data_IF_475919583259
#
_entry.id   IF_475919583259
#
_cell.length_a   1.000
_cell.length_b   1.000
_cell.length_c   1.000
_cell.angle_alpha   90.00
_cell.angle_beta   90.00
_cell.angle_gamma   90.00
#
_symmetry.space_group_name_H-M   'P 1'
#
loop_
_entity.id
_entity.type
_entity.pdbx_description
1 polymer ?
#
# COMPACT_ATOMS: atom_id res chain seq x y z
N UNK A 1 4.38 -1.33 -20.21
CA UNK A 1 3.92 -1.24 -19.02
C UNK A 1 4.43 -0.45 -17.76
N UNK A 2 4.09 0.65 -17.49
CA UNK A 2 4.73 1.35 -16.31
C UNK A 2 4.19 0.87 -15.27
N UNK A 3 5.11 -0.01 -14.25
CA UNK A 3 4.54 -0.29 -12.76
C UNK A 3 4.25 1.00 -11.69
N UNK A 4 2.98 0.76 -11.79
CA UNK A 4 2.37 1.77 -10.80
C UNK A 4 3.45 1.97 -8.93
N UNK A 5 3.87 2.73 -9.10
CA UNK A 5 4.80 3.33 -7.69
C UNK A 5 3.84 3.83 -6.72
N UNK A 6 3.93 3.27 -5.72
CA UNK A 6 2.87 4.05 -5.04
C UNK A 6 4.42 4.63 -3.86
N UNK A 7 4.38 5.63 -3.51
CA UNK A 7 4.98 6.75 -2.15
C UNK A 7 4.07 7.02 -1.24
N UNK A 8 4.51 6.16 0.24
CA UNK A 8 3.93 6.80 1.36
C UNK A 8 5.03 7.74 1.95
N UNK A 9 4.89 8.66 2.90
CA UNK A 9 5.25 9.38 3.77
C UNK A 9 4.78 9.47 4.88
N UNK A 10 5.43 8.69 6.15
CA UNK A 10 4.84 9.19 7.79
C UNK A 10 6.00 10.57 7.82
N UNK A 11 5.18 11.33 8.98
CA UNK A 11 5.99 12.56 9.03
C UNK A 11 5.21 12.82 10.52
N UNK A 12 5.93 13.17 11.54
CA UNK A 12 5.30 14.08 12.88
C UNK A 12 5.78 15.49 12.27
N UNK A 13 5.10 16.27 12.22
CA UNK A 13 5.15 17.88 11.93
C UNK A 13 4.81 18.62 12.80
N UNK A 14 4.92 18.33 13.82
CA UNK A 14 4.80 19.13 15.00
C UNK A 14 4.23 20.38 15.08
N UNK A 15 3.26 20.28 14.62
CA UNK A 15 2.20 21.40 14.28
C UNK A 15 2.49 22.20 13.12
N UNK A 16 0.97 22.64 12.07
CA UNK A 16 0.75 23.09 11.06
C UNK A 16 0.11 23.98 10.81
N UNK A 17 -0.39 24.92 12.18
CA UNK A 17 -1.11 26.04 12.37
C UNK A 17 -0.74 27.50 11.35
N UNK A 18 0.46 27.19 11.36
CA UNK A 18 1.25 28.58 10.76
C UNK A 18 1.16 28.31 8.97
N UNK A 19 0.82 29.08 8.11
CA UNK A 19 0.75 29.12 6.89
C UNK A 19 1.74 28.92 6.14
N UNK A 20 2.58 29.43 6.28
CA UNK A 20 4.06 29.32 5.78
C UNK A 20 4.34 27.92 6.16
N UNK A 21 4.67 27.15 7.01
CA UNK A 21 4.96 26.04 7.68
C UNK A 21 3.80 24.51 6.75
N UNK A 22 2.50 25.46 6.84
CA UNK A 22 1.35 24.23 6.17
C UNK A 22 2.18 24.50 4.23
N UNK A 23 2.33 25.83 3.72
CA UNK A 23 2.67 25.40 2.47
C UNK A 23 4.16 24.72 2.15
N UNK A 24 5.40 24.79 3.18
CA UNK A 24 6.50 23.90 2.69
C UNK A 24 6.09 22.32 3.01
N UNK A 25 5.45 22.17 4.14
CA UNK A 25 4.74 20.60 4.22
C UNK A 25 4.53 20.35 3.41
N UNK A 26 3.32 21.02 2.53
CA UNK A 26 2.82 20.61 1.13
C UNK A 26 3.88 20.64 -0.35
N UNK A 27 4.34 21.61 -0.13
CA UNK A 27 5.55 21.29 -1.08
C UNK A 27 6.23 20.25 -1.26
N UNK A 28 6.78 20.02 0.21
CA UNK A 28 7.84 19.24 0.51
C UNK A 28 7.40 17.49 0.23
N UNK A 29 6.08 17.30 0.26
CA UNK A 29 5.27 16.35 0.06
C UNK A 29 5.24 15.83 -1.67
N UNK A 30 5.03 17.18 -2.30
CA UNK A 30 4.66 17.22 -3.70
C UNK A 30 5.62 16.79 -4.47
N UNK A 31 7.15 17.84 -3.94
CA UNK A 31 8.25 17.39 -4.86
C UNK A 31 8.64 15.91 -4.47
N UNK A 32 8.67 15.11 -3.10
CA UNK A 32 8.73 13.57 -3.12
C UNK A 32 7.65 12.58 -3.96
N UNK A 33 6.33 13.28 -4.68
CA UNK A 33 5.80 12.62 -5.35
C UNK A 33 4.91 11.51 -4.12
N UNK A 34 4.64 12.19 -3.28
CA UNK A 34 3.96 11.40 -1.96
C UNK A 34 2.36 11.52 -2.07
N UNK A 35 2.19 9.96 -2.56
CA UNK A 35 0.27 9.32 -2.63
C UNK A 35 0.02 9.57 -1.15
N UNK A 36 0.54 9.15 -0.72
CA UNK A 36 -0.04 8.88 0.64
C UNK A 36 0.79 9.75 1.96
N UNK A 37 0.19 10.38 2.46
CA UNK A 37 1.26 10.98 3.64
C UNK A 37 0.12 10.52 4.85
N UNK A 38 0.83 10.26 5.86
CA UNK A 38 1.00 10.27 7.28
C UNK A 38 1.11 11.05 8.41
N UNK A 39 0.43 12.21 8.68
CA UNK A 39 1.18 13.15 9.62
C UNK A 39 0.54 13.22 10.55
N UNK A 40 1.84 13.18 11.75
CA UNK A 40 0.98 13.11 13.44
C UNK A 40 1.65 14.80 13.49
N UNK A 41 1.26 15.04 14.90
CA UNK A 41 0.97 16.03 15.46
C UNK A 41 0.79 17.55 14.99
N UNK A 42 -0.58 17.66 14.26
CA UNK A 42 -0.68 18.61 12.97
C UNK A 42 -1.28 19.74 14.16
N UNK A 43 -1.50 19.86 15.38
CA UNK A 43 -2.61 21.00 16.00
C UNK A 43 -3.55 21.29 15.75
N UNK A 44 -4.27 20.80 14.89
CA UNK A 44 -5.58 21.24 14.13
C UNK A 44 -6.56 21.55 14.43
N UNK A 45 -7.81 22.40 14.63
CA UNK A 45 -9.04 21.82 14.97
C UNK A 45 -9.75 21.78 13.70
N UNK A 46 -11.16 20.62 13.82
CA UNK A 46 -11.55 19.85 13.06
C UNK A 46 -11.73 20.22 12.05
N UNK A 47 -12.42 22.37 12.18
CA UNK A 47 -12.64 22.75 11.08
C UNK A 47 -11.33 23.71 10.33
N UNK A 48 -9.88 23.33 10.85
CA UNK A 48 -9.00 23.93 10.38
C UNK A 48 -8.25 22.64 9.80
N UNK A 49 -8.57 21.64 9.39
CA UNK A 49 -7.86 20.29 8.73
C UNK A 49 -9.03 20.18 7.52
N UNK A 50 -9.80 21.00 7.08
CA UNK A 50 -10.98 20.94 5.71
C UNK A 50 -10.02 22.42 4.96
N UNK A 51 -8.96 23.35 5.89
CA UNK A 51 -8.41 24.06 4.80
C UNK A 51 -7.29 23.35 4.61
N UNK A 52 -6.97 21.90 4.76
CA UNK A 52 -6.26 21.45 4.03
C UNK A 52 -6.36 20.69 2.33
N UNK A 53 -7.44 20.53 2.00
CA UNK A 53 -7.58 20.12 0.98
C UNK A 53 -7.73 21.28 -0.27
N UNK A 54 -6.24 21.90 -0.39
CA UNK A 54 -5.88 22.64 -1.62
C UNK A 54 -4.96 21.92 -2.62
N UNK A 55 -5.34 21.88 -3.76
CA UNK A 55 -4.61 21.74 -5.13
C UNK A 55 -4.25 20.07 -5.42
N UNK A 56 -3.16 19.67 -4.83
CA UNK A 56 -2.77 18.18 -5.67
C UNK A 56 -3.40 17.54 -4.23
N UNK A 57 -3.81 17.93 -3.29
CA UNK A 57 -3.86 17.08 -2.33
C UNK A 57 -5.79 16.84 -2.49
N UNK A 58 -6.44 15.48 -2.80
CA UNK A 58 -7.56 15.44 -2.31
C UNK A 58 -8.41 14.73 -1.33
N UNK A 59 -8.64 13.44 -1.17
CA UNK A 59 -9.33 13.36 0.36
C UNK A 59 -8.41 13.74 1.37
N UNK A 60 -8.64 14.54 2.36
CA UNK A 60 -8.51 14.43 3.91
C UNK A 60 -8.78 13.99 5.01
N UNK A 61 -8.55 12.67 5.98
CA UNK A 61 -9.37 12.37 7.06
C UNK A 61 -8.56 12.87 7.73
N UNK A 62 -9.19 13.00 9.01
CA UNK A 62 -8.32 13.07 10.43
C UNK A 62 -8.92 12.83 11.28
N UNK A 63 -8.34 12.28 12.79
CA UNK A 63 -8.70 12.49 13.94
C UNK A 63 -8.41 13.27 14.77
N UNK A 64 -8.87 14.23 15.56
CA UNK A 64 -8.30 15.61 16.56
C UNK A 64 -9.05 15.49 17.45
N UNK A 65 -8.58 16.27 18.53
CA UNK A 65 -9.23 15.91 20.06
C UNK A 65 -9.57 17.11 20.58
N UNK A 66 -10.41 17.55 21.20
CA UNK A 66 -10.92 19.11 21.13
C UNK A 66 -10.01 20.05 21.51
N UNK A 67 -8.69 19.60 22.39
CA UNK A 67 -8.03 21.45 22.13
C UNK A 67 -6.99 21.30 20.79
N UNK A 68 -6.10 22.13 20.57
CA UNK A 68 -4.90 22.18 19.78
C UNK A 68 -3.71 21.27 19.79
N UNK A 69 -3.76 20.11 20.73
CA UNK A 69 -3.16 19.48 20.63
C UNK A 69 -3.27 17.94 20.33
N UNK A 70 -2.87 16.79 19.32
CA UNK A 70 -2.61 15.62 18.86
C UNK A 70 -3.95 16.00 17.33
N UNK A 71 -3.55 15.88 16.50
CA UNK A 71 -4.22 15.60 15.12
C UNK A 71 -3.25 14.59 14.36
N UNK A 72 -4.08 14.07 13.55
CA UNK A 72 -3.39 13.14 12.34
C UNK A 72 -4.21 12.84 11.05
N UNK A 73 -3.31 13.04 10.02
CA UNK A 73 -4.36 12.93 8.42
C UNK A 73 -3.28 11.97 8.19
N UNK A 74 -4.84 11.11 7.48
CA UNK A 74 -4.34 10.19 6.59
C UNK A 74 -5.31 10.27 5.39
N UNK A 75 -5.00 10.13 3.61
CA UNK A 75 -6.27 10.49 2.81
C UNK A 75 -6.76 9.16 2.68
N UNK A 76 -8.42 9.36 2.60
CA UNK A 76 -8.76 8.42 3.15
C UNK A 76 -9.24 7.95 4.77
N UNK A 77 -10.39 7.55 5.14
CA UNK A 77 -10.36 6.78 6.63
C UNK A 77 -11.57 6.41 6.72
N UNK A 78 -11.88 5.21 7.85
CA UNK A 78 -12.82 4.33 8.17
C UNK A 78 -13.49 4.62 9.89
N UNK A 79 -11.98 5.07 10.11
CA UNK A 79 -12.38 5.11 11.94
C UNK A 79 -11.12 5.98 12.30
N UNK A 80 -11.66 6.61 13.53
CA UNK A 80 -10.57 7.34 14.05
C UNK A 80 -10.96 7.80 15.28
N UNK A 81 -9.35 7.80 16.38
CA UNK A 81 -9.65 7.26 17.59
C UNK A 81 -9.96 8.87 18.34
N UNK A 82 -10.99 8.81 19.31
CA UNK A 82 -11.24 10.00 20.19
C UNK A 82 -10.52 11.00 20.85
N UNK A 83 -9.32 10.36 20.83
CA UNK A 83 -7.88 11.04 21.45
C UNK A 83 -6.95 11.56 20.25
N UNK A 84 -7.38 11.70 19.19
CA UNK A 84 -6.55 12.01 17.95
C UNK A 84 -5.24 10.90 18.15
N UNK A 85 -5.29 9.58 18.36
CA UNK A 85 -3.87 8.79 18.67
C UNK A 85 -3.48 8.01 17.49
N UNK A 86 -4.81 7.55 16.41
CA UNK A 86 -4.44 7.07 15.24
C UNK A 86 -5.70 6.97 14.31
N UNK A 87 -5.46 6.73 13.08
CA UNK A 87 -6.72 6.77 12.22
C UNK A 87 -6.11 5.08 11.25
N UNK A 88 -7.51 4.59 10.79
CA UNK A 88 -7.57 3.35 10.41
C UNK A 88 -8.02 3.48 9.15
N UNK A 89 -7.79 3.34 7.90
CA UNK A 89 -8.26 3.36 6.69
C UNK A 89 -7.78 1.85 5.63
N UNK A 90 -9.49 1.38 5.67
CA UNK A 90 -9.36 0.65 4.59
C UNK A 90 -9.85 0.99 3.32
N UNK A 91 -9.03 0.33 2.46
CA UNK A 91 -9.64 0.28 1.36
C UNK A 91 -8.88 -0.54 0.43
N UNK A 92 -9.01 0.06 -1.25
CA UNK A 92 -8.43 -0.73 -2.48
C UNK A 92 -6.85 0.04 -2.80
N UNK A 93 -5.93 -1.02 -3.21
CA UNK A 93 -4.85 -0.43 -4.07
C UNK A 93 -5.02 -1.14 -5.50
N UNK A 94 -5.43 -0.59 -6.15
CA UNK A 94 -5.85 -1.66 -7.83
C UNK A 94 -7.22 -2.27 -7.55
N UNK A 95 -7.25 -3.72 -7.70
CA UNK A 95 -7.94 -4.58 -7.58
C UNK A 95 -7.77 -5.39 -5.83
N UNK A 96 -6.64 -5.02 -5.27
CA UNK A 96 -6.12 -5.80 -3.97
C UNK A 96 -6.67 -4.61 -2.88
N UNK A 97 -7.65 -5.23 -1.57
CA UNK A 97 -7.57 -4.70 -0.56
C UNK A 97 -6.44 -4.41 0.20
N UNK A 98 -5.94 -3.02 0.74
CA UNK A 98 -5.11 -2.62 1.79
C UNK A 98 -5.23 -1.43 3.10
N UNK A 99 -5.23 -2.21 4.32
CA UNK A 99 -5.43 -1.26 5.33
C UNK A 99 -4.11 -0.19 5.44
N UNK A 100 -4.48 0.93 5.53
CA UNK A 100 -3.45 2.03 5.83
C UNK A 100 -4.01 2.37 7.16
N UNK A 101 -2.74 2.52 8.30
CA UNK A 101 -3.14 3.27 9.35
C UNK A 101 -1.70 4.14 9.27
N UNK A 102 -2.09 5.29 10.65
CA UNK A 102 -1.10 6.11 11.03
C UNK A 102 -1.29 5.98 12.30
N UNK A 103 -0.19 5.90 13.16
CA UNK A 103 -0.27 5.83 14.54
C UNK A 103 0.57 6.99 15.30
N UNK A 104 0.40 7.40 16.37
CA UNK A 104 1.07 8.48 17.29
C UNK A 104 0.62 7.69 18.39
N UNK A 105 2.24 7.26 19.17
CA UNK A 105 1.90 7.01 20.40
C UNK A 105 2.37 8.25 21.58
N UNK A 106 2.13 7.75 22.39
CA UNK A 106 2.33 8.69 23.47
C UNK A 106 3.62 8.87 24.25
N UNK A 107 4.29 10.05 24.46
CA UNK A 107 5.32 10.09 25.23
C UNK A 107 5.56 8.92 26.63
N UNK A 108 4.49 8.74 26.91
CA UNK A 108 4.37 8.30 28.36
C UNK A 108 4.36 6.73 28.20
N UNK A 109 5.01 5.80 28.82
CA UNK A 109 5.21 3.92 28.84
C UNK A 109 3.70 3.67 28.75
N UNK A 110 2.74 2.85 27.78
CA UNK A 110 1.37 3.26 27.81
C UNK A 110 1.19 1.88 26.75
N UNK A 111 1.62 0.75 27.52
CA UNK A 111 1.31 -0.60 26.20
C UNK A 111 -0.23 -1.03 26.07
N UNK A 112 -0.92 -0.33 27.03
CA UNK A 112 -2.26 -0.69 26.73
C UNK A 112 -2.80 0.24 25.70
N UNK A 113 -2.24 1.35 25.49
CA UNK A 113 -2.45 2.14 23.54
C UNK A 113 -2.77 1.42 22.91
N UNK A 114 -1.42 0.99 22.76
CA UNK A 114 -0.37 -0.02 21.59
C UNK A 114 -1.09 -1.15 21.26
N UNK A 115 -1.53 -1.81 22.53
CA UNK A 115 -2.45 -3.13 22.61
C UNK A 115 -3.82 -3.16 22.10
N UNK A 116 -4.01 -1.82 22.31
CA UNK A 116 -5.98 -1.08 21.72
C UNK A 116 -5.69 -0.66 20.47
N UNK A 117 -4.61 -0.60 19.98
CA UNK A 117 -4.19 -0.25 18.65
C UNK A 117 -5.30 -1.41 17.39
N UNK A 118 -3.55 -1.99 18.01
CA UNK A 118 -3.60 -3.84 17.11
C UNK A 118 -4.95 -4.44 17.41
N UNK A 119 -5.88 -4.48 18.38
CA UNK A 119 -6.94 -4.86 18.52
C UNK A 119 -8.15 -3.71 17.64
N UNK A 120 -8.16 -2.82 17.17
CA UNK A 120 -8.58 -2.08 16.52
C UNK A 120 -8.28 -2.48 15.32
N UNK A 121 -6.91 -2.63 15.21
CA UNK A 121 -6.52 -2.89 13.86
C UNK A 121 -7.24 -4.27 13.11
N UNK A 122 -7.05 -5.30 13.62
CA UNK A 122 -7.48 -6.64 13.17
C UNK A 122 -8.89 -6.69 13.01
N UNK A 123 -9.60 -5.90 13.37
CA UNK A 123 -10.77 -5.13 12.71
C UNK A 123 -11.20 -5.30 11.32
N UNK A 124 -9.65 -4.84 10.42
CA UNK A 124 -9.67 -4.43 8.99
C UNK A 124 -8.63 -5.90 8.57
N UNK A 125 -9.20 -6.11 7.12
CA UNK A 125 -8.25 -6.93 6.70
C UNK A 125 -6.75 -6.99 6.27
N UNK A 126 -6.07 -7.63 6.50
CA UNK A 126 -4.95 -7.38 5.41
C UNK A 126 -4.92 -7.45 4.22
N UNK A 127 -3.17 -6.92 3.58
CA UNK A 127 -2.02 -6.69 4.12
C UNK A 127 -2.18 -5.39 4.69
N UNK A 128 -1.20 -4.77 5.73
CA UNK A 128 -1.54 -3.85 6.52
C UNK A 128 -0.56 -2.82 6.54
N UNK A 129 -0.16 -1.50 6.13
CA UNK A 129 0.88 -0.74 6.18
C UNK A 129 0.48 0.28 7.65
N UNK A 130 1.28 0.59 8.39
CA UNK A 130 1.45 0.89 9.67
C UNK A 130 2.58 2.44 9.66
N UNK A 131 2.29 3.21 9.27
CA UNK A 131 3.17 4.65 9.68
C UNK A 131 3.03 5.11 10.74
N UNK A 132 4.14 5.82 11.30
CA UNK A 132 3.91 6.70 12.37
C UNK A 132 4.56 6.95 13.12
N UNK A 133 4.67 7.96 14.28
CA UNK A 133 5.54 8.14 15.03
C UNK A 133 5.23 7.13 16.37
N UNK A 134 5.99 6.42 17.04
CA UNK A 134 5.67 5.69 18.13
C UNK A 134 6.10 5.68 19.22
N UNK A 135 7.33 6.88 19.43
CA UNK A 135 7.49 7.72 20.33
C UNK A 135 8.30 6.74 21.28
N UNK A 136 8.96 5.26 20.79
CA UNK A 136 9.60 4.63 21.13
C UNK A 136 10.60 3.48 21.04
N UNK A 137 12.05 3.76 20.96
CA UNK A 137 12.96 3.16 20.01
C UNK A 137 12.71 1.31 20.35
N UNK A 138 12.30 0.63 18.96
CA UNK A 138 12.38 -0.75 19.35
C UNK A 138 13.38 -2.01 19.50
N UNK A 139 14.68 -1.42 19.22
CA UNK A 139 16.04 -1.68 19.66
C UNK A 139 16.73 -0.82 20.33
N UNK A 140 17.15 -1.12 21.49
CA UNK A 140 17.82 -0.42 22.20
C UNK A 140 19.10 0.34 22.41
N UNK A 141 20.27 -0.45 21.30
CA UNK A 141 21.15 -0.58 20.80
C UNK A 141 21.23 0.38 19.43
N UNK A 142 20.53 -0.46 18.67
CA UNK A 142 20.81 0.17 16.98
C UNK A 142 19.64 1.66 16.88
N UNK A 143 18.67 1.89 17.66
CA UNK A 143 17.60 3.01 17.36
C UNK A 143 17.92 4.36 18.65
N UNK A 144 19.09 4.09 18.93
CA UNK A 144 19.49 5.18 19.67
C UNK A 144 21.19 5.53 19.21
N UNK A 145 21.45 6.75 19.46
CA UNK A 145 22.40 7.36 19.50
C UNK A 145 23.49 7.22 20.95
N UNK A 146 22.40 7.43 21.72
CA UNK A 146 23.12 7.58 23.36
C UNK A 146 23.54 6.08 23.64
N UNK A 147 24.79 6.29 24.20
CA UNK A 147 25.58 4.64 24.51
C UNK A 147 25.24 4.59 26.39
N UNK A 148 23.79 5.05 27.10
CA UNK A 148 23.77 4.87 28.03
C UNK A 148 22.65 3.76 27.68
N UNK A 149 23.19 2.61 28.67
CA UNK A 149 22.31 1.39 29.18
C UNK A 149 21.08 1.46 29.03
N UNK A 150 20.47 0.94 28.92
CA UNK A 150 18.39 1.28 28.92
C UNK A 150 18.03 0.13 28.80
N UNK A 151 16.43 -0.01 29.92
CA UNK A 151 15.71 -0.97 29.30
C UNK A 151 14.65 -0.87 28.55
N UNK A 152 14.13 -2.53 27.80
CA UNK A 152 13.31 -1.95 26.79
C UNK A 152 12.14 -1.61 27.00
N UNK A 153 11.22 -0.33 26.38
CA UNK A 153 10.41 0.02 27.20
C UNK A 153 8.95 -1.20 27.16
N UNK A 154 8.10 -0.91 28.12
CA UNK A 154 6.69 -2.09 28.17
C UNK A 154 5.72 -2.02 26.67
N UNK A 155 5.79 -0.69 26.36
CA UNK A 155 5.21 -0.43 24.82
C UNK A 155 6.18 -1.22 23.57
N UNK A 156 7.30 -0.82 23.76
CA UNK A 156 7.83 -1.17 22.93
C UNK A 156 8.02 -2.34 22.72
N UNK A 157 8.19 -3.68 23.91
CA UNK A 157 7.68 -5.38 23.46
C UNK A 157 6.00 -5.24 23.36
N UNK A 158 4.91 -4.26 23.70
CA UNK A 158 4.17 -4.62 23.25
C UNK A 158 4.20 -4.44 21.61
N UNK A 159 4.47 -3.61 20.95
CA UNK A 159 5.05 -3.29 19.64
C UNK A 159 5.38 -4.69 18.78
N UNK A 160 6.74 -5.10 19.64
CA UNK A 160 7.32 -6.31 18.84
C UNK A 160 6.09 -7.45 18.71
N UNK A 161 5.73 -7.84 20.53
CA UNK A 161 4.58 -9.06 20.21
C UNK A 161 3.60 -8.69 19.07
N UNK A 162 3.30 -7.52 19.45
CA UNK A 162 2.03 -7.13 18.33
C UNK A 162 2.33 -7.75 16.64
N UNK A 163 3.70 -7.18 16.47
CA UNK A 163 4.20 -7.37 15.10
C UNK A 163 4.30 -8.85 14.86
N UNK A 164 4.99 -9.76 15.66
CA UNK A 164 5.17 -11.30 15.74
C UNK A 164 3.97 -12.23 15.72
N UNK A 165 2.52 -11.46 16.20
CA UNK A 165 1.25 -12.07 16.53
C UNK A 165 0.52 -11.71 15.22
N UNK A 166 0.76 -10.69 14.64
CA UNK A 166 0.29 -10.03 12.96
C UNK A 166 1.21 -10.32 11.91
N UNK A 167 2.13 -11.15 12.24
CA UNK A 167 3.27 -11.60 10.82
C UNK A 167 3.53 -10.13 10.14
N UNK A 168 4.12 -8.78 10.88
CA UNK A 168 4.62 -7.31 10.58
C UNK A 168 6.04 -7.30 10.68
N UNK A 169 6.36 -6.34 10.19
CA UNK A 169 7.72 -6.05 9.84
C UNK A 169 8.16 -4.65 9.71
N UNK A 170 9.29 -4.21 10.25
CA UNK A 170 9.82 -2.94 10.54
C UNK A 170 10.67 -2.87 9.42
N UNK A 171 10.13 -2.28 8.07
CA UNK A 171 10.70 -2.69 6.52
C UNK A 171 12.21 -1.75 6.28
N UNK A 172 12.16 -0.77 7.34
CA UNK A 172 13.44 0.32 7.34
C UNK A 172 14.42 -0.75 7.64
N UNK A 173 14.18 -1.32 8.67
CA UNK A 173 15.54 -2.39 9.86
C UNK A 173 15.72 -3.47 8.70
N UNK A 174 14.33 -3.80 8.47
CA UNK A 174 14.99 -5.29 7.22
C UNK A 174 15.76 -5.15 6.12
N UNK A 175 15.62 -4.03 5.66
CA UNK A 175 16.26 -3.39 4.25
C UNK A 175 17.79 -2.59 4.86
N UNK A 176 18.32 -2.57 5.95
CA UNK A 176 19.13 -1.78 6.32
C UNK A 176 19.53 -2.13 8.21
N UNK A 177 19.72 -3.22 7.90
CA UNK A 177 19.98 -3.93 9.06
C UNK A 177 21.25 -3.90 10.27
N UNK A 178 22.30 -3.30 9.80
CA UNK A 178 22.96 -2.86 10.58
C UNK A 178 24.20 -1.04 10.50
N UNK A 179 22.66 -0.66 9.86
CA UNK A 179 22.58 0.94 9.26
C UNK A 179 22.02 1.51 10.47
N UNK A 180 22.44 2.45 11.19
CA UNK A 180 22.38 3.29 12.20
C UNK A 180 22.34 4.82 11.77
N UNK A 181 20.88 5.56 11.77
CA UNK A 181 20.31 6.14 11.06
C UNK A 181 18.98 6.93 12.28
N UNK A 182 18.75 8.03 12.05
CA UNK A 182 17.85 8.04 13.52
C UNK A 182 16.80 9.28 12.50
N UNK A 183 15.50 9.41 13.27
CA UNK A 183 13.85 9.86 12.63
C UNK A 183 14.04 11.32 13.53
N UNK A 184 14.64 11.05 14.95
CA UNK A 184 14.01 12.59 15.71
C UNK A 184 15.19 12.95 16.66
N UNK A 185 15.60 14.03 16.85
CA UNK A 185 16.39 14.86 18.02
C UNK A 185 16.02 15.32 19.27
N UNK A 186 16.56 14.29 20.24
CA UNK A 186 15.71 15.51 21.43
C UNK A 186 16.57 16.34 22.01
N UNK A 187 16.23 17.29 22.18
CA UNK A 187 17.13 18.81 22.88
C UNK A 187 17.57 18.63 23.72
N UNK A 188 16.83 17.92 25.04
CA UNK A 188 16.67 17.49 26.33
C UNK A 188 17.50 16.44 27.11
N UNK A 189 17.73 15.77 26.00
CA UNK A 189 18.69 14.55 26.08
C UNK A 189 20.06 14.73 25.25
N UNK A 190 20.02 15.39 24.59
CA UNK A 190 21.03 16.02 23.26
C UNK A 190 21.49 14.35 22.63
N UNK A 191 20.63 13.49 22.18
CA UNK A 191 20.54 12.54 21.44
C UNK A 191 19.39 12.12 20.41
N UNK A 192 19.85 11.41 19.77
CA UNK A 192 19.36 10.67 18.35
C UNK A 192 18.62 9.37 18.59
N UNK A 193 17.47 9.47 18.14
CA UNK A 193 16.07 8.31 18.06
C UNK A 193 15.50 7.95 17.15
N UNK A 194 15.77 6.49 16.66
CA UNK A 194 14.40 6.28 15.42
C UNK A 194 13.38 5.65 16.02
N UNK A 195 12.44 6.70 16.40
CA UNK A 195 11.00 6.45 16.93
C UNK A 195 9.83 6.93 15.68
N UNK A 196 10.27 6.77 14.35
CA UNK A 196 9.30 7.21 13.64
C UNK A 196 9.76 5.74 12.45
N UNK A 197 8.45 4.60 11.92
CA UNK A 197 8.59 3.84 11.88
C UNK A 197 7.56 3.30 10.66
N UNK A 198 8.00 2.56 10.06
CA UNK A 198 7.37 1.73 8.64
C UNK A 198 7.02 0.56 9.44
N UNK A 199 6.00 -0.38 9.63
CA UNK A 199 6.04 -1.78 10.49
C UNK A 199 4.51 -2.16 9.15
N UNK A 200 4.75 -3.28 8.06
CA UNK A 200 3.87 -3.63 7.19
C UNK A 200 4.28 -5.52 7.18
N UNK A 201 2.58 -5.68 6.49
CA UNK A 201 2.81 -7.27 6.85
C UNK A 201 4.06 -8.26 5.61
N UNK A 202 4.10 -8.60 6.13
CA UNK A 202 5.62 -9.55 5.70
C UNK A 202 5.13 -10.30 4.46
N UNK A 203 3.54 -10.14 3.78
CA UNK A 203 3.34 -10.53 2.72
C UNK A 203 3.35 -9.19 1.49
N UNK A 204 3.83 -8.15 1.69
CA UNK A 204 3.62 -6.52 1.34
C UNK A 204 5.78 -6.74 0.81
N UNK A 205 6.26 -7.38 1.76
CA UNK A 205 7.87 -6.71 1.56
C UNK A 205 8.21 -7.33 0.15
N UNK A 206 8.07 -8.51 -0.86
CA UNK A 206 8.18 -8.22 -1.94
C UNK A 206 7.58 -7.54 -3.11
N UNK A 207 6.93 -6.43 -2.50
CA UNK A 207 6.87 -4.95 -3.15
C UNK A 207 7.15 -3.72 -2.64
N UNK A 208 8.11 -3.77 -1.98
CA UNK A 208 8.90 -2.43 -1.38
C UNK A 208 9.96 -2.27 -2.43
N UNK A 209 10.25 -1.19 -3.11
CA UNK A 209 10.91 -0.92 -3.55
C UNK A 209 12.57 -0.37 -3.22
N UNK A 210 11.60 0.98 -2.01
CA UNK A 210 12.52 1.69 -1.04
C UNK A 210 12.18 1.75 -0.41
N UNK A 211 12.88 2.05 1.16
CA UNK A 211 12.71 2.66 2.35
C UNK A 211 13.65 3.38 3.08
N UNK A 212 13.75 4.62 3.19
CA UNK A 212 14.58 5.76 3.39
C UNK A 212 13.93 6.81 4.88
N UNK A 213 15.17 6.79 5.31
CA UNK A 213 14.56 8.72 6.55
C UNK A 213 15.16 9.62 5.41
N UNK A 214 14.10 10.49 5.34
CA UNK A 214 14.35 11.51 4.16
C UNK A 214 15.16 12.91 5.14
N UNK A 215 15.87 13.89 4.85
CA UNK A 215 16.28 14.58 5.32
C UNK A 215 15.24 15.32 6.29
N UNK A 216 15.81 15.64 7.59
CA UNK A 216 14.79 16.51 8.67
C UNK A 216 14.88 18.17 7.56
N UNK A 217 13.63 18.45 7.84
CA UNK A 217 12.93 19.81 6.84
C UNK A 217 13.10 21.14 7.90
N UNK A 218 11.60 20.60 8.55
CA UNK A 218 10.84 22.01 9.41
C UNK A 218 10.44 21.36 10.61
N UNK A 219 10.80 20.04 10.80
CA UNK A 219 10.06 19.80 12.18
C UNK A 219 11.18 19.05 12.65
N UNK A 220 11.55 18.91 14.20
CA UNK A 220 12.29 18.16 15.16
C UNK A 220 12.45 16.59 14.31
N UNK A 221 11.24 15.53 13.71
CA UNK A 221 11.17 14.66 13.10
C UNK A 221 11.83 14.65 11.69
N UNK A 222 12.25 13.89 10.91
CA UNK A 222 12.73 13.14 9.96
C UNK A 222 11.54 12.65 9.06
N UNK A 223 11.26 12.60 8.28
CA UNK A 223 10.22 12.32 7.07
C UNK A 223 10.86 10.61 7.17
N UNK A 224 9.74 9.44 7.31
CA UNK A 224 9.83 8.40 6.56
C UNK A 224 9.37 8.20 5.41
N UNK A 225 9.79 7.42 4.45
CA UNK A 225 9.70 7.41 3.06
C UNK A 225 9.52 5.54 3.28
N UNK A 226 8.15 5.52 2.18
CA UNK A 226 8.57 3.86 1.72
C UNK A 226 7.42 3.80 0.15
N UNK A 227 8.46 3.32 -0.62
CA UNK A 227 8.14 3.02 -2.23
C UNK A 227 7.13 1.54 -2.55
N UNK A 228 6.16 1.05 -2.89
CA UNK A 228 5.31 -0.10 -2.78
C UNK A 228 5.13 0.03 -4.00
N UNK A 229 6.15 -1.17 -4.96
CA UNK A 229 5.03 -1.04 -6.19
C UNK A 229 4.16 -2.17 -6.67
N UNK A 230 3.35 -1.85 -7.39
CA UNK A 230 2.05 -2.23 -7.09
C UNK A 230 2.08 -3.86 -8.40
N UNK A 231 2.25 -4.68 -7.65
CA UNK A 231 2.19 -6.28 -8.18
C UNK A 231 1.69 -6.08 -9.59
N UNK A 232 2.21 -6.31 -10.78
CA UNK A 232 1.65 -6.57 -11.88
C UNK A 232 0.18 -7.38 -11.83
N UNK A 233 -0.77 -6.96 -11.68
CA UNK A 233 -2.06 -7.67 -11.29
C UNK A 233 -1.71 -9.02 -12.83
N UNK A 234 -1.65 -10.19 -12.31
CA UNK A 234 -1.44 -11.40 -13.45
C UNK A 234 -2.62 -10.75 -14.13
N UNK A 235 -2.59 -10.39 -15.18
CA UNK A 235 -4.16 -10.03 -15.80
C UNK A 235 -5.02 -10.78 -15.43
N UNK A 236 -6.46 -10.70 -15.22
CA UNK A 236 -7.08 -11.55 -13.78
C UNK A 236 -7.24 -12.91 -14.80
N UNK A 237 -6.84 -14.20 -14.75
CA UNK A 237 -5.78 -14.98 -15.31
C UNK A 237 -7.07 -14.93 -16.94
N UNK A 238 -6.61 -14.75 -17.73
CA UNK A 238 -7.60 -14.84 -18.89
C UNK A 238 -8.55 -15.77 -19.04
N UNK A 239 -9.50 -15.36 -17.99
CA UNK A 239 -11.11 -16.03 -17.85
C UNK A 239 -11.25 -16.65 -19.74
N UNK A 240 -10.58 -17.19 -20.39
CA UNK A 240 -11.38 -17.34 -21.72
C UNK A 240 -12.90 -17.65 -21.90
N UNK A 241 -13.60 -16.45 -22.26
CA UNK A 241 -14.89 -16.84 -22.32
C UNK A 241 -15.47 -17.22 -24.30
N UNK A 242 -16.14 -18.42 -24.23
CA UNK A 242 -16.29 -18.88 -25.48
C UNK A 242 -17.58 -18.28 -26.19
N UNK A 243 -16.86 -17.39 -27.40
CA UNK A 243 -17.85 -16.74 -28.10
C UNK A 243 -18.53 -17.41 -28.76
N UNK A 244 -19.81 -16.85 -28.19
CA UNK A 244 -21.55 -17.62 -28.73
C UNK A 244 -21.59 -17.69 -30.58
N UNK A 245 -20.95 -16.96 -30.97
CA UNK A 245 -20.96 -17.54 -32.73
C UNK A 245 -20.26 -18.47 -33.32
N UNK A 246 -19.12 -18.48 -32.44
CA UNK A 246 -17.97 -19.65 -33.24
C UNK A 246 -19.00 -21.01 -33.35
N UNK A 247 -20.27 -21.21 -32.20
CA UNK A 247 -20.94 -22.03 -32.39
C UNK A 247 -22.03 -22.10 -33.43
N UNK A 248 -22.09 -21.01 -33.89
CA UNK A 248 -23.11 -21.60 -34.98
C UNK A 248 -22.11 -21.82 -36.42
N UNK A 249 -20.75 -21.81 -36.27
CA UNK A 249 -20.10 -22.00 -37.60
C UNK A 249 -19.70 -23.37 -37.22
N UNK A 250 -19.71 -24.48 -36.18
CA UNK A 250 -19.44 -25.80 -35.58
C UNK A 250 -20.15 -26.26 -36.69
N UNK A 251 -20.50 -26.25 -37.76
CA UNK A 251 -20.77 -28.15 -38.23
C UNK A 251 -19.67 -28.70 -38.86
N UNK A 252 -18.04 -28.75 -38.52
CA UNK A 252 -17.34 -29.13 -38.31
C UNK A 252 -16.94 -30.17 -36.68
N UNK A 253 -18.17 -30.79 -36.09
CA UNK A 253 -17.47 -31.51 -35.14
C UNK A 253 -17.46 -32.80 -35.27
N UNK A 254 -17.19 -33.56 -36.57
CA UNK A 254 -17.38 -35.07 -36.91
C UNK A 254 -15.53 -35.38 -36.18
N UNK A 255 -15.64 -35.97 -35.68
CA UNK A 255 -14.42 -37.16 -34.54
C UNK A 255 -13.84 -36.07 -33.57
N UNK A 256 -14.64 -36.27 -32.28
CA UNK A 256 -14.15 -36.17 -30.92
C UNK A 256 -13.91 -37.47 -30.83
N UNK A 257 -13.91 -38.97 -31.10
CA UNK A 257 -13.74 -40.02 -30.69
C UNK A 257 -13.12 -40.19 -29.22
N UNK A 258 -13.66 -40.03 -27.80
CA UNK A 258 -12.67 -40.27 -26.70
C UNK A 258 -12.82 -42.02 -26.51
N UNK A 259 -13.09 -42.61 -26.95
CA UNK A 259 -13.00 -44.29 -26.97
C UNK A 259 -11.58 -44.29 -27.38
N UNK A 260 -11.04 -44.69 -26.10
CA UNK A 260 -9.61 -45.23 -25.70
C UNK A 260 -9.02 -44.84 -23.81
N UNK A 261 -9.69 -44.27 -23.64
CA UNK A 261 -9.32 -44.36 -21.92
C UNK A 261 -9.93 -45.09 -21.04
N UNK A 262 -9.20 -45.88 -20.31
CA UNK A 262 -9.61 -47.20 -19.31
C UNK A 262 -9.61 -46.31 -17.95
N UNK A 263 -9.68 -44.57 -18.04
CA UNK A 263 -9.71 -43.08 -16.50
C UNK A 263 -10.66 -43.29 -16.28
N UNK A 264 -10.62 -42.76 -14.78
CA UNK A 264 -11.64 -42.22 -14.18
C UNK A 264 -12.16 -41.03 -14.86
N UNK A 265 -13.56 -40.94 -14.97
CA UNK A 265 -14.81 -40.66 -15.39
C UNK A 265 -14.57 -38.44 -15.56
N UNK A 266 -13.91 -38.13 -14.16
CA UNK A 266 -13.40 -37.11 -13.86
C UNK A 266 -12.63 -36.32 -15.14
N UNK A 267 -11.80 -37.25 -14.84
CA UNK A 267 -9.94 -37.36 -15.46
C UNK A 267 -10.81 -36.98 -17.36
N UNK A 268 -11.60 -38.03 -17.80
CA UNK A 268 -11.66 -37.88 -19.15
C UNK A 268 -12.82 -36.44 -19.38
N UNK A 269 -13.28 -35.87 -18.33
CA UNK A 269 -14.42 -34.81 -18.51
C UNK A 269 -13.34 -33.21 -18.38
N UNK A 270 -11.98 -33.30 -17.56
CA UNK A 270 -11.45 -32.48 -17.48
C UNK A 270 -10.25 -32.31 -19.44
N UNK A 271 -9.86 -33.42 -19.69
CA UNK A 271 -9.25 -34.08 -20.80
C UNK A 271 -10.26 -33.13 -22.15
N UNK A 272 -11.35 -33.64 -22.23
CA UNK A 272 -12.65 -33.26 -23.19
C UNK A 272 -12.49 -31.46 -23.15
N UNK A 273 -12.58 -30.86 -21.82
CA UNK A 273 -12.75 -29.69 -21.94
C UNK A 273 -11.49 -28.64 -22.45
N UNK A 274 -10.77 -29.62 -21.79
CA UNK A 274 -9.18 -28.62 -22.90
C UNK A 274 -9.25 -28.74 -24.44
N UNK A 275 -9.13 -29.93 -24.21
CA UNK A 275 -9.45 -30.44 -26.06
C UNK A 275 -10.03 -29.23 -26.78
N UNK A 276 -11.96 -29.22 -26.45
CA UNK A 276 -12.62 -28.18 -26.80
C UNK A 276 -12.36 -27.05 -26.69
N UNK A 277 -11.96 -26.66 -25.62
CA UNK A 277 -11.33 -25.25 -25.50
C UNK A 277 -10.23 -24.77 -26.76
N UNK A 278 -9.40 -25.58 -26.90
CA UNK A 278 -8.37 -25.33 -27.63
C UNK A 278 -8.58 -25.61 -28.60
N UNK A 279 -9.34 -26.69 -29.62
CA UNK A 279 -9.38 -26.29 -30.68
C UNK A 279 -11.01 -24.72 -31.35
N UNK A 280 -11.89 -24.18 -29.80
CA UNK A 280 -12.11 -23.15 -30.32
C UNK A 280 -11.07 -21.90 -30.31
N UNK A 281 -10.06 -21.75 -29.31
CA UNK A 281 -9.18 -21.13 -29.76
C UNK A 281 -8.37 -21.12 -30.88
N UNK A 282 -8.35 -21.98 -31.23
CA UNK A 282 -7.42 -22.00 -32.68
C UNK A 282 -8.27 -21.78 -34.12
N UNK A 283 -9.72 -21.76 -33.86
CA UNK A 283 -10.93 -20.96 -34.67
C UNK A 283 -10.88 -19.89 -34.73
N UNK A 284 -10.84 -19.50 -33.72
CA UNK A 284 -11.51 -17.66 -33.20
C UNK A 284 -9.94 -17.36 -33.95
N UNK A 285 -8.75 -17.65 -33.21
CA UNK A 285 -7.79 -17.40 -33.67
C UNK A 285 -7.38 -17.27 -35.52
N UNK A 286 -7.71 -17.85 -35.70
CA UNK A 286 -8.10 -18.12 -37.33
C UNK A 286 -8.77 -17.28 -37.85
N UNK A 287 -10.14 -17.18 -37.37
CA UNK A 287 -11.04 -16.47 -37.73
C UNK A 287 -10.71 -15.08 -37.51
N UNK A 288 -10.15 -14.85 -36.32
CA UNK A 288 -9.86 -13.09 -36.37
C UNK A 288 -8.59 -12.90 -37.37
N UNK A 289 -8.08 -13.66 -38.19
CA UNK A 289 -6.79 -13.77 -38.88
C UNK A 289 -7.16 -13.29 -40.14
N UNK A 290 -8.29 -14.36 -40.51
CA UNK A 290 -9.31 -13.51 -42.15
C UNK A 290 -10.21 -12.75 -42.00
N UNK A 291 -10.62 -12.25 -41.55
CA UNK A 291 -11.20 -10.88 -41.05
C UNK A 291 -10.19 -9.38 -41.03
N UNK A 292 -8.94 -9.50 -40.59
CA UNK A 292 -8.06 -8.65 -40.87
C UNK A 292 -7.52 -8.94 -42.35
N UNK A 293 -7.01 -9.85 -42.63
CA UNK A 293 -6.65 -10.09 -44.13
C UNK A 293 -7.17 -9.25 -45.17
N UNK A 294 -9.04 -9.90 -44.88
CA UNK A 294 -9.57 -9.04 -45.69
C UNK A 294 -9.98 -7.14 -45.60
N UNK A 295 -9.88 -7.01 -44.34
CA UNK A 295 -10.12 -5.75 -44.39
C UNK A 295 -9.09 -4.92 -44.71
N UNK A 296 -7.73 -5.66 -44.83
CA UNK A 296 -6.75 -4.88 -45.25
C UNK A 296 -6.72 -5.19 -46.93
N UNK A 297 -6.94 -6.37 -47.73
CA UNK A 297 -7.55 -6.40 -49.00
C UNK A 297 -8.82 -5.37 -49.20
N UNK A 298 -9.25 -4.78 -48.62
CA UNK A 298 -10.54 -3.74 -48.86
C UNK A 298 -10.11 -2.61 -49.22
N UNK A 299 -9.13 -2.27 -47.69
CA UNK A 299 -8.37 -0.90 -47.96
C UNK A 299 -7.61 -0.37 -48.70
N UNK A 300 -6.99 -2.09 -49.79
CA UNK A 300 -6.09 -1.96 -50.61
C UNK A 300 -6.70 -1.41 -52.13
N UNK A 301 -7.81 -2.64 -52.33
CA UNK A 301 -8.93 -1.77 -53.12
C UNK A 301 -9.73 -0.71 -53.70
N UNK A 302 -9.87 -0.48 -51.88
CA UNK A 302 -10.59 1.02 -52.62
C UNK A 302 -9.51 2.22 -52.56
N UNK A 303 -7.79 1.83 -52.39
CA UNK A 303 -7.22 3.52 -52.39
C UNK A 303 -6.99 2.65 -54.25
N UNK A 304 -6.94 1.90 -54.84
CA UNK A 304 -6.96 1.89 -56.18
C UNK A 304 -7.79 2.02 -57.00
N UNK A 305 -9.12 2.68 -56.67
CA UNK A 305 -10.27 3.10 -57.00
C UNK A 305 -10.85 4.28 -57.20
N UNK A 306 -9.94 4.95 -56.81
CA UNK A 306 -9.48 6.56 -55.96
C UNK A 306 -8.29 7.33 -56.79
N UNK A 307 -7.74 6.19 -57.86
CA UNK A 307 -6.66 6.73 -58.89
C UNK A 307 -6.98 6.43 -59.85
#
# INVERSE_FOLDING_TARGET
WVMALLTYISWNINGINHPIKRKRILNFLNSHQAQVALLQEMHLTQAEHEKLRRGWVGNCFYSSYSSKARGMVILLSQSADPAGRYVIVYGRWGSRPITLASMYAPNNDDPLMVQNFFLKLAQYPAPWVIGGDFNCPLDVIMDRSSSTSVTRSHMARAILNSMEECNLMDIWRHLHPETRDYSHYSQAHKSFSRIDFFLISSSLTCQVRDCSLLPRYISDHSPVRIQLEASADPQSPYRWRLDPQLLTKVDTLEEINLTTLSSPLDMIWEAFKATIRGKLIALSSASKKFSATNHELNMLSSSRAER
#
